data_IF_777806060198
#
_entry.id   IF_777806060198
#
_cell.length_a   1.000
_cell.length_b   1.000
_cell.length_c   1.000
_cell.angle_alpha   90.00
_cell.angle_beta   90.00
_cell.angle_gamma   90.00
#
_symmetry.space_group_name_H-M   'P 1'
#
loop_
_entity.id
_entity.type
_entity.pdbx_description
1 polymer ?
#
# COMPACT_ATOMS: atom_id res chain seq x y z
N UNK A 1 11.50 -5.00 -17.12
CA UNK A 1 11.15 -5.14 -15.26
C UNK A 1 9.89 -5.79 -15.07
N UNK A 2 9.99 -6.98 -14.07
CA UNK A 2 8.57 -7.07 -13.80
C UNK A 2 7.79 -6.40 -12.13
N UNK A 3 6.80 -6.55 -12.42
CA UNK A 3 5.78 -5.71 -11.26
C UNK A 3 6.78 -5.96 -9.78
N UNK A 4 7.02 -7.24 -9.55
CA UNK A 4 7.52 -7.88 -8.33
C UNK A 4 9.38 -6.91 -7.91
N UNK A 5 9.97 -7.13 -9.13
CA UNK A 5 11.12 -6.16 -9.55
C UNK A 5 10.67 -4.79 -8.77
N UNK A 6 9.98 -4.16 -9.87
CA UNK A 6 9.83 -2.60 -9.34
C UNK A 6 9.50 -2.47 -7.93
N UNK A 7 8.02 -3.22 -7.63
CA UNK A 7 8.14 -3.13 -6.48
C UNK A 7 8.68 -3.01 -4.90
N UNK A 8 9.69 -4.24 -5.45
CA UNK A 8 10.81 -4.39 -4.18
C UNK A 8 11.83 -3.59 -4.50
N UNK A 9 12.05 -2.89 -5.44
CA UNK A 9 12.97 -1.45 -5.86
C UNK A 9 12.13 -0.60 -5.14
N UNK A 10 11.09 0.22 -5.69
CA UNK A 10 10.12 1.33 -4.58
C UNK A 10 10.62 1.20 -3.18
N UNK A 11 10.19 -0.53 -2.80
CA UNK A 11 9.92 -0.51 -1.35
C UNK A 11 11.45 0.09 -0.70
N UNK A 12 12.45 -0.36 -1.55
CA UNK A 12 13.85 -0.32 -1.33
C UNK A 12 14.53 1.51 -0.92
N UNK A 13 13.83 1.94 -1.92
CA UNK A 13 13.81 3.62 -2.06
C UNK A 13 13.24 4.30 -1.32
N UNK A 14 12.19 3.80 -0.85
CA UNK A 14 10.95 4.86 0.06
C UNK A 14 11.13 4.40 1.42
N UNK A 15 11.04 3.13 1.98
CA UNK A 15 11.11 2.58 3.19
C UNK A 15 12.61 2.35 3.63
N UNK A 16 12.44 2.45 5.07
CA UNK A 16 13.89 2.42 6.08
C UNK A 16 14.17 0.60 5.94
N UNK A 17 15.58 0.15 6.39
CA UNK A 17 15.95 -1.53 5.78
C UNK A 17 14.94 -2.17 5.94
N UNK A 18 14.31 -1.92 7.67
CA UNK A 18 13.93 -3.19 8.81
C UNK A 18 12.41 -2.96 8.43
N UNK A 19 11.52 -1.43 7.67
CA UNK A 19 10.09 -1.61 6.97
C UNK A 19 9.90 -2.16 5.70
N UNK A 20 11.27 -2.33 4.75
CA UNK A 20 10.60 -3.12 3.43
C UNK A 20 10.19 -3.74 3.34
N UNK A 21 10.11 -5.07 4.48
CA UNK A 21 9.19 -6.35 3.97
C UNK A 21 7.77 -6.30 4.15
N UNK A 22 7.76 -5.97 5.67
CA UNK A 22 6.12 -5.04 5.64
C UNK A 22 5.75 -4.39 4.66
N UNK A 23 6.07 -3.20 4.21
CA UNK A 23 5.67 -2.38 3.47
C UNK A 23 5.24 -3.13 1.90
N UNK A 24 6.49 -3.79 1.63
CA UNK A 24 6.05 -4.63 0.19
C UNK A 24 4.77 -5.47 0.24
N UNK A 25 4.89 -6.19 1.74
CA UNK A 25 3.75 -7.40 1.85
C UNK A 25 2.03 -6.74 1.68
N UNK A 26 2.09 -5.23 2.62
CA UNK A 26 0.99 -4.62 2.18
C UNK A 26 0.56 -3.86 1.43
N UNK A 27 1.59 -3.75 0.78
CA UNK A 27 1.11 -3.23 -0.95
C UNK A 27 0.71 -3.97 -1.73
N UNK A 28 1.89 -5.11 -1.95
CA UNK A 28 1.32 -6.29 -2.90
C UNK A 28 -0.23 -6.63 -2.37
N UNK A 29 -0.29 -7.06 -0.97
CA UNK A 29 -2.00 -7.90 -0.53
C UNK A 29 -3.10 -6.89 -0.31
N UNK A 30 -2.85 -5.19 -0.55
CA UNK A 30 -3.95 -4.40 -0.90
C UNK A 30 -4.30 -4.61 -2.31
N UNK A 31 -3.20 -4.38 -2.96
CA UNK A 31 -3.62 -4.42 -4.89
C UNK A 31 -3.67 -5.53 -5.16
N UNK A 32 -3.25 -6.67 -4.81
CA UNK A 32 -4.09 -8.49 -5.32
C UNK A 32 -5.76 -8.30 -4.31
N UNK A 33 -5.51 -8.18 -3.58
CA UNK A 33 -7.20 -8.15 -2.60
C UNK A 33 -8.16 -6.90 -3.74
N UNK A 34 -7.60 -5.47 -3.74
CA UNK A 34 -8.32 -4.60 -4.91
C UNK A 34 -8.57 -5.33 -6.50
N UNK A 35 -7.39 -5.97 -6.75
CA UNK A 35 -7.52 -6.74 -8.05
C UNK A 35 -8.57 -7.51 -8.11
N UNK A 36 -8.47 -8.47 -7.12
CA UNK A 36 -9.45 -9.26 -7.02
C UNK A 36 -11.19 -9.29 -7.03
N UNK A 37 -11.37 -7.95 -6.44
CA UNK A 37 -12.65 -7.35 -6.39
C UNK A 37 -13.21 -7.00 -7.46
N UNK A 38 -12.48 -6.05 -7.99
CA UNK A 38 -12.77 -5.59 -9.47
C UNK A 38 -11.97 -5.63 -10.65
N UNK A 39 -11.19 -6.64 -10.76
CA UNK A 39 -10.54 -6.82 -11.94
C UNK A 39 -9.59 -6.44 -12.35
N UNK A 40 -8.17 -6.73 -12.94
CA UNK A 40 -7.28 -6.07 -12.99
C UNK A 40 -6.71 -5.33 -13.65
N UNK A 41 -6.09 -4.24 -13.59
CA UNK A 41 -5.77 -3.05 -14.00
C UNK A 41 -5.48 -3.27 -15.95
N UNK A 42 -6.12 -2.55 -16.33
CA UNK A 42 -6.63 -2.45 -17.96
C UNK A 42 -4.78 -2.94 -18.44
N UNK A 43 -3.88 -1.80 -18.15
CA UNK A 43 -2.65 -2.21 -18.50
C UNK A 43 -1.56 -2.12 -17.43
N UNK A 44 -0.19 -1.99 -17.72
CA UNK A 44 1.26 -2.41 -16.67
C UNK A 44 1.28 -1.31 -16.02
N UNK A 45 0.95 0.02 -16.63
CA UNK A 45 0.98 1.40 -16.23
C UNK A 45 -0.24 2.02 -15.18
N UNK A 46 -1.39 1.25 -15.54
CA UNK A 46 -2.54 1.63 -14.58
C UNK A 46 -2.02 0.20 -13.60
N UNK A 47 -1.52 -0.73 -13.69
CA UNK A 47 -1.37 -1.93 -12.69
C UNK A 47 -0.22 -1.11 -11.26
N UNK A 48 1.07 -0.32 -12.06
CA UNK A 48 2.55 0.47 -11.57
C UNK A 48 1.55 1.34 -10.78
N UNK A 49 0.98 2.51 -10.99
CA UNK A 49 0.15 3.60 -10.64
C UNK A 49 -0.95 2.75 -9.21
N UNK A 50 -1.49 1.65 -9.73
CA UNK A 50 -2.31 0.89 -7.70
C UNK A 50 -1.11 1.11 -6.98
N UNK A 51 0.01 0.24 -7.15
CA UNK A 51 0.77 0.01 -6.49
C UNK A 51 1.70 1.05 -6.14
N UNK A 52 2.01 2.06 -6.45
CA UNK A 52 2.59 3.31 -6.26
C UNK A 52 1.55 3.80 -4.91
N UNK A 53 0.20 4.52 -5.65
CA UNK A 53 -0.61 4.93 -4.30
C UNK A 53 -1.03 3.87 -3.62
N UNK A 54 -0.89 2.77 -3.38
CA UNK A 54 -0.64 1.72 -2.01
C UNK A 54 0.99 2.03 -1.23
N UNK A 55 1.82 2.47 -2.01
CA UNK A 55 2.63 2.22 -1.04
C UNK A 55 3.12 3.92 -0.74
N UNK A 56 2.35 5.15 -1.67
CA UNK A 56 2.34 6.50 -0.99
C UNK A 56 1.51 6.50 0.46
N UNK A 57 0.23 5.79 0.52
CA UNK A 57 -0.26 5.32 1.56
C UNK A 57 -0.08 4.66 2.49
N UNK A 58 0.40 3.59 2.57
CA UNK A 58 1.61 2.97 3.70
C UNK A 58 2.59 3.67 4.13
N UNK A 59 3.59 4.83 3.46
CA UNK A 59 4.69 5.59 3.68
C UNK A 59 3.87 6.31 4.99
N UNK A 60 2.71 7.14 4.32
CA UNK A 60 2.08 7.93 5.13
C UNK A 60 0.99 7.33 6.38
N UNK A 61 0.86 6.58 5.87
CA UNK A 61 0.42 5.48 7.53
C UNK A 61 1.29 5.22 8.19
N UNK A 62 2.85 4.69 7.84
CA UNK A 62 3.56 4.44 9.43
C UNK A 62 4.11 6.08 9.77
N UNK A 63 4.24 7.27 8.82
CA UNK A 63 4.60 8.69 9.14
C UNK A 63 3.77 9.19 10.28
N UNK A 64 3.68 9.71 11.45
CA UNK A 64 3.03 10.69 12.11
C UNK A 64 2.90 12.01 11.42
N UNK A 65 2.12 12.15 9.85
CA UNK A 65 1.64 13.05 9.24
C UNK A 65 0.48 13.99 10.01
N UNK A 66 0.06 13.96 11.72
CA UNK A 66 -1.02 14.36 12.31
C UNK A 66 -0.02 15.35 13.43
N UNK A 67 -0.83 15.88 13.91
CA UNK A 67 -0.95 17.18 15.51
C UNK A 67 0.14 15.97 16.10
N UNK A 68 0.70 16.27 16.97
CA UNK A 68 1.30 16.46 18.26
C UNK A 68 0.24 15.05 19.03
N UNK A 69 0.20 13.77 19.23
CA UNK A 69 -0.66 13.10 19.78
C UNK A 69 -1.47 12.00 18.83
N UNK A 70 -1.25 12.61 17.12
CA UNK A 70 -1.89 11.52 16.55
C UNK A 70 -1.16 9.74 16.34
N UNK A 71 -2.00 9.11 16.27
CA UNK A 71 -1.67 7.62 16.02
C UNK A 71 -1.55 7.77 14.18
N UNK A 72 -0.28 6.70 14.00
CA UNK A 72 -0.26 6.55 12.35
C UNK A 72 -1.61 5.95 11.90
N UNK A 73 -1.97 6.15 10.60
CA UNK A 73 -2.74 5.15 10.14
C UNK A 73 -2.68 3.73 10.77
N UNK A 74 -1.72 3.32 10.14
CA UNK A 74 -1.51 1.79 10.19
C UNK A 74 -0.64 1.62 11.10
N UNK A 75 -1.50 1.86 12.83
CA UNK A 75 -0.71 1.61 14.16
C UNK A 75 -0.28 0.65 14.20
N UNK A 76 0.69 0.36 15.12
CA UNK A 76 1.39 -0.91 15.55
C UNK A 76 0.37 -2.06 16.44
N UNK A 77 -0.68 -1.40 16.90
CA UNK A 77 -1.60 -2.42 17.38
C UNK A 77 -2.56 -3.17 16.04
N UNK A 78 -2.61 -2.54 14.64
CA UNK A 78 -3.26 -3.29 13.67
C UNK A 78 -2.64 -4.78 13.67
N UNK A 79 -3.26 -5.67 13.12
CA UNK A 79 -2.83 -6.85 12.47
C UNK A 79 -2.07 -6.54 11.26
N UNK A 80 -1.34 -7.40 10.87
CA UNK A 80 -0.83 -7.20 8.97
C UNK A 80 -1.82 -7.21 8.28
N UNK A 81 -3.23 -8.28 8.60
CA UNK A 81 -4.22 -8.26 7.43
C UNK A 81 -5.04 -7.13 7.53
N UNK A 82 -5.45 -6.62 8.78
CA UNK A 82 -5.93 -5.21 9.28
C UNK A 82 -5.53 -4.17 8.17
N UNK A 83 -4.09 -4.05 8.35
CA UNK A 83 -2.99 -2.78 7.31
C UNK A 83 -3.58 -3.32 6.07
N UNK A 84 -3.68 -4.54 5.48
CA UNK A 84 -3.49 -4.59 3.80
C UNK A 84 -5.49 -4.53 3.78
N UNK A 85 -6.11 -4.63 3.85
CA UNK A 85 -7.62 -4.33 4.20
C UNK A 85 -7.64 -2.57 4.29
N UNK A 86 -6.89 -2.20 5.07
CA UNK A 86 -6.84 -0.46 5.05
C UNK A 86 -6.22 -0.13 3.53
N UNK A 87 -5.57 -0.63 3.09
CA UNK A 87 -4.84 -0.51 1.50
C UNK A 87 -5.48 -0.85 0.80
N UNK A 88 -6.31 -2.09 0.64
CA UNK A 88 -7.50 -2.08 -0.07
C UNK A 88 -8.55 -0.97 -0.05
N UNK A 89 -9.53 -0.49 1.17
CA UNK A 89 -9.78 0.14 1.44
C UNK A 89 -9.22 1.69 0.88
N UNK A 90 -8.25 2.31 1.21
CA UNK A 90 -8.00 3.23 0.35
C UNK A 90 -8.05 3.07 -1.43
N UNK A 91 -8.05 2.40 -1.71
CA UNK A 91 -7.38 1.72 -3.20
C UNK A 91 -9.07 2.06 -4.07
N UNK A 92 -10.37 1.24 -3.18
CA UNK A 92 -11.52 1.25 -3.34
C UNK A 92 -11.70 3.13 -2.96
N UNK A 93 -11.47 3.59 -2.00
CA UNK A 93 -11.66 5.23 -2.05
C UNK A 93 -11.55 5.69 -3.35
N UNK A 94 -10.24 6.29 -3.46
CA UNK A 94 -10.10 6.88 -4.46
C UNK A 94 -10.11 6.63 -5.76
N UNK A 95 -10.67 5.37 -6.04
CA UNK A 95 -11.17 4.68 -7.62
C UNK A 95 -12.95 4.66 -7.58
N UNK A 96 -13.42 5.25 -6.54
CA UNK A 96 -14.97 5.51 -6.32
C UNK A 96 -15.89 3.69 -6.64
N UNK A 97 -15.04 2.78 -5.78
CA UNK A 97 -15.66 1.66 -5.74
C UNK A 97 -16.18 0.95 -3.97
N UNK A 98 -16.09 2.27 -3.13
CA UNK A 98 -16.39 2.74 -1.87
C UNK A 98 -17.58 2.70 -1.53
#
# INVERSE_FOLDING_TARGET
MNFKDWLEKFCKDVFKVDERREAYGLIHGGVEGYTARHGSAPDDEAHRLLLEKAGWFVYDGHERHGKPGDKPLLDADMTPEDKRVAVLEFLEKIHGKA
#
